data_IF_679591677080
#
_entry.id   IF_679591677080
#
_cell.length_a   1.000
_cell.length_b   1.000
_cell.length_c   1.000
_cell.angle_alpha   90.00
_cell.angle_beta   90.00
_cell.angle_gamma   90.00
#
_symmetry.space_group_name_H-M   'P 1'
#
loop_
_entity.id
_entity.type
_entity.pdbx_description
1 polymer ?
#
# COMPACT_ATOMS: atom_id res chain seq x y z
N UNK A 1 27.01 10.29 -42.01
CA UNK A 1 27.63 10.11 -43.34
C UNK A 1 28.52 8.98 -43.81
N UNK A 2 29.38 8.48 -43.11
CA UNK A 2 30.00 7.22 -43.65
C UNK A 2 29.34 5.71 -43.31
N UNK A 3 28.16 5.82 -42.68
CA UNK A 3 27.17 4.49 -41.78
C UNK A 3 26.00 4.18 -42.94
N UNK A 4 26.09 5.61 -43.31
CA UNK A 4 25.20 6.35 -44.75
C UNK A 4 25.49 5.38 -45.91
N UNK A 5 26.61 5.92 -46.19
CA UNK A 5 26.92 5.63 -47.47
C UNK A 5 27.19 3.90 -47.85
N UNK A 6 28.35 3.18 -46.49
CA UNK A 6 28.25 1.92 -46.27
C UNK A 6 26.90 1.25 -46.98
N UNK A 7 25.97 1.43 -45.76
CA UNK A 7 24.49 0.86 -46.09
C UNK A 7 24.06 1.23 -47.69
N UNK A 8 24.07 2.23 -48.17
CA UNK A 8 23.77 2.09 -49.39
C UNK A 8 24.25 1.52 -50.48
N UNK A 9 25.69 1.47 -50.12
CA UNK A 9 26.49 0.74 -50.82
C UNK A 9 26.49 -1.25 -50.91
N UNK A 10 25.78 -1.42 -49.71
CA UNK A 10 25.31 -2.97 -49.38
C UNK A 10 23.87 -2.97 -49.37
N UNK A 11 23.02 -2.15 -49.85
CA UNK A 11 22.11 -2.29 -50.72
C UNK A 11 21.99 -2.44 -52.15
N UNK A 12 22.79 -1.52 -52.42
CA UNK A 12 22.89 -1.65 -53.90
C UNK A 12 24.00 -2.88 -54.36
N UNK A 13 24.59 -3.40 -53.43
CA UNK A 13 25.23 -4.74 -53.92
C UNK A 13 24.31 -6.00 -53.51
N UNK A 14 23.22 -5.75 -52.25
CA UNK A 14 22.05 -6.79 -52.16
C UNK A 14 21.09 -7.02 -53.08
N UNK A 15 20.83 -6.00 -53.93
CA UNK A 15 19.85 -5.88 -55.06
C UNK A 15 20.66 -6.64 -56.12
N UNK A 16 21.76 -5.95 -56.15
CA UNK A 16 22.37 -6.87 -57.99
C UNK A 16 22.47 -8.43 -57.50
N UNK A 17 22.80 -9.04 -56.34
CA UNK A 17 23.12 -10.39 -56.13
C UNK A 17 21.56 -11.09 -55.95
N UNK A 18 20.23 -10.25 -55.68
CA UNK A 18 19.23 -10.75 -56.50
C UNK A 18 18.55 -10.91 -57.58
N UNK A 19 18.88 -9.93 -58.52
CA UNK A 19 18.86 -10.15 -59.68
C UNK A 19 19.51 -10.56 -60.19
N UNK A 20 21.12 -11.46 -60.06
CA UNK A 20 21.74 -12.74 -60.20
C UNK A 20 21.17 -13.96 -59.80
N UNK A 21 20.93 -14.51 -58.52
CA UNK A 21 20.40 -14.90 -58.34
C UNK A 21 18.91 -15.66 -59.09
N UNK A 22 18.22 -14.94 -59.51
CA UNK A 22 17.24 -15.21 -60.34
C UNK A 22 17.25 -15.83 -61.79
N UNK A 23 18.85 -14.98 -62.18
CA UNK A 23 19.04 -15.55 -63.23
C UNK A 23 19.73 -16.55 -63.19
N UNK A 24 20.27 -17.04 -62.07
CA UNK A 24 20.59 -18.34 -62.02
C UNK A 24 22.76 -18.10 -62.36
N UNK A 25 22.84 -17.45 -62.30
CA UNK A 25 24.50 -16.55 -62.32
C UNK A 25 25.03 -16.44 -61.03
N UNK A 26 24.65 -16.72 -59.68
CA UNK A 26 25.49 -16.24 -58.84
C UNK A 26 24.58 -17.50 -57.96
N UNK A 27 25.90 -18.14 -57.06
CA UNK A 27 25.18 -18.82 -55.57
C UNK A 27 24.46 -18.41 -54.61
N UNK A 28 23.95 -19.43 -53.64
CA UNK A 28 23.02 -19.09 -52.67
C UNK A 28 24.31 -18.65 -52.09
N UNK A 29 25.10 -19.19 -51.54
CA UNK A 29 26.01 -18.35 -50.93
C UNK A 29 26.41 -17.17 -50.77
N UNK A 30 27.05 -16.72 -52.23
CA UNK A 30 27.04 -15.10 -52.76
C UNK A 30 25.80 -14.24 -52.22
N UNK A 31 24.62 -14.42 -52.23
CA UNK A 31 23.50 -13.71 -52.14
C UNK A 31 23.35 -13.51 -50.68
N UNK A 32 23.73 -15.01 -49.65
CA UNK A 32 23.78 -14.79 -48.12
C UNK A 32 24.63 -14.25 -47.32
N UNK A 33 25.87 -13.57 -48.65
CA UNK A 33 26.88 -12.95 -48.18
C UNK A 33 26.75 -11.38 -48.31
N UNK A 34 25.74 -11.26 -49.21
CA UNK A 34 25.36 -10.17 -49.59
C UNK A 34 24.48 -9.24 -48.32
N UNK A 35 23.34 -10.27 -48.03
CA UNK A 35 22.64 -10.18 -47.13
C UNK A 35 23.12 -9.47 -45.99
N UNK A 36 24.40 -10.85 -45.33
CA UNK A 36 24.85 -10.38 -43.98
C UNK A 36 25.37 -8.93 -43.67
N UNK A 37 25.92 -8.58 -45.47
CA UNK A 37 27.12 -7.65 -45.18
C UNK A 37 25.62 -6.24 -45.18
N UNK A 38 24.99 -6.70 -45.78
CA UNK A 38 23.46 -5.35 -45.36
C UNK A 38 23.47 -5.45 -44.52
N UNK A 39 22.92 -6.20 -43.54
CA UNK A 39 22.59 -6.27 -41.78
C UNK A 39 23.51 -5.79 -41.07
N UNK A 40 25.19 -6.00 -41.84
CA UNK A 40 25.70 -5.64 -40.52
C UNK A 40 26.12 -4.24 -40.95
N UNK A 41 25.74 -3.36 -42.02
CA UNK A 41 26.09 -2.12 -42.17
C UNK A 41 24.45 -1.51 -42.01
N UNK A 42 23.62 -1.78 -42.29
CA UNK A 42 22.22 -1.44 -41.01
C UNK A 42 22.53 -1.25 -39.34
N UNK A 43 22.86 -2.34 -38.78
CA UNK A 43 23.17 -2.21 -37.70
C UNK A 43 24.67 -1.26 -37.27
N UNK A 44 25.12 -0.80 -38.23
CA UNK A 44 26.65 -0.15 -38.23
C UNK A 44 25.23 1.52 -38.04
N UNK A 45 24.64 1.66 -38.93
CA UNK A 45 23.95 3.06 -38.98
C UNK A 45 23.33 3.53 -37.45
N UNK A 46 22.49 2.09 -37.49
CA UNK A 46 21.50 2.42 -36.17
C UNK A 46 22.75 2.92 -34.93
N UNK A 47 23.47 1.94 -34.97
CA UNK A 47 24.51 2.17 -33.66
C UNK A 47 25.21 4.15 -34.04
N UNK A 48 25.56 4.43 -34.68
CA UNK A 48 26.21 5.58 -35.22
C UNK A 48 24.78 6.78 -34.90
N UNK A 49 23.75 6.87 -35.18
CA UNK A 49 22.63 7.10 -34.87
C UNK A 49 22.34 7.49 -33.43
N UNK A 50 22.31 6.14 -32.94
CA UNK A 50 22.75 6.20 -31.36
C UNK A 50 23.49 7.19 -30.51
N UNK A 51 24.56 6.77 -31.14
CA UNK A 51 25.97 7.42 -30.70
C UNK A 51 25.63 8.76 -30.97
N UNK A 52 25.29 9.92 -31.85
CA UNK A 52 25.06 10.71 -32.02
C UNK A 52 23.83 11.65 -31.07
N UNK A 53 22.87 10.94 -31.18
CA UNK A 53 21.44 11.30 -30.27
C UNK A 53 22.72 11.26 -28.48
N UNK A 54 23.56 10.71 -27.88
CA UNK A 54 23.89 10.59 -27.28
C UNK A 54 25.06 11.79 -27.25
N UNK A 55 25.81 12.40 -28.04
CA UNK A 55 26.64 13.35 -28.50
C UNK A 55 25.19 14.46 -28.07
N UNK A 56 24.26 15.02 -29.24
CA UNK A 56 23.72 16.14 -29.12
C UNK A 56 22.99 16.00 -27.50
N UNK A 57 22.52 15.32 -27.26
CA UNK A 57 22.40 15.30 -25.71
C UNK A 57 23.44 15.91 -24.57
N UNK A 58 24.72 15.20 -24.66
CA UNK A 58 26.03 15.66 -23.92
C UNK A 58 26.51 17.10 -24.45
N UNK A 59 25.66 17.39 -25.56
CA UNK A 59 26.23 19.33 -25.79
C UNK A 59 25.01 20.05 -25.50
N UNK A 60 23.71 19.95 -25.28
CA UNK A 60 22.63 20.42 -24.99
C UNK A 60 22.95 20.66 -23.05
N UNK A 61 23.35 19.37 -22.49
CA UNK A 61 23.56 19.42 -21.31
C UNK A 61 24.58 20.50 -20.89
N UNK A 62 25.57 20.49 -21.86
CA UNK A 62 27.08 21.72 -21.95
C UNK A 62 26.88 22.70 -21.73
N UNK A 63 26.09 23.16 -22.67
CA UNK A 63 25.41 24.55 -22.89
C UNK A 63 24.62 25.25 -21.63
N UNK A 64 23.85 23.91 -21.50
CA UNK A 64 22.66 24.72 -20.11
C UNK A 64 23.54 24.61 -19.39
N UNK A 65 24.75 24.26 -18.90
CA UNK A 65 25.41 24.40 -17.55
C UNK A 65 26.08 25.89 -18.07
N UNK A 66 26.78 26.82 -19.32
CA UNK A 66 27.02 27.68 -19.16
C UNK A 66 26.77 29.26 -19.49
N UNK A 67 24.85 28.42 -19.28
CA UNK A 67 23.91 29.95 -19.39
C UNK A 67 23.94 30.80 -18.18
N UNK A 68 24.37 32.30 -18.03
CA UNK A 68 24.76 33.18 -16.73
C UNK A 68 23.17 33.39 -16.96
N UNK A 69 22.99 34.21 -15.52
CA UNK A 69 21.69 34.72 -15.15
C UNK A 69 21.09 35.78 -16.00
N UNK A 70 21.83 36.55 -16.64
CA UNK A 70 21.16 37.79 -17.52
C UNK A 70 21.01 37.05 -18.99
N UNK A 71 21.74 35.90 -19.56
CA UNK A 71 21.92 35.09 -20.67
C UNK A 71 19.86 34.56 -20.42
N UNK A 72 19.83 33.99 -19.32
CA UNK A 72 18.45 33.32 -18.77
C UNK A 72 17.45 34.51 -18.97
N UNK A 73 17.78 35.94 -18.25
CA UNK A 73 16.31 37.23 -18.76
C UNK A 73 16.61 37.41 -19.53
N UNK A 74 17.66 37.68 -20.92
CA UNK A 74 17.41 37.63 -22.22
C UNK A 74 16.34 37.07 -22.97
N UNK A 75 16.68 35.54 -22.56
CA UNK A 75 16.18 34.75 -23.40
C UNK A 75 14.44 34.01 -22.53
N UNK A 76 14.32 34.58 -21.39
CA UNK A 76 12.85 34.56 -20.80
C UNK A 76 11.92 34.49 -21.73
N UNK A 77 11.89 35.55 -23.02
CA UNK A 77 10.56 35.30 -24.10
C UNK A 77 10.34 34.12 -24.65
N UNK A 78 11.98 33.23 -24.72
CA UNK A 78 11.91 31.79 -25.35
C UNK A 78 12.94 30.86 -24.34
N UNK A 79 12.59 30.99 -23.34
CA UNK A 79 13.16 29.49 -22.25
C UNK A 79 12.78 28.63 -22.96
N UNK A 80 13.56 27.63 -23.61
CA UNK A 80 13.80 26.58 -23.79
C UNK A 80 13.35 25.63 -22.32
N UNK A 81 12.79 26.45 -21.15
CA UNK A 81 11.77 25.28 -19.97
C UNK A 81 11.94 24.29 -20.25
N UNK A 82 12.87 23.46 -19.25
CA UNK A 82 11.89 21.56 -19.18
C UNK A 82 10.72 21.73 -18.52
N UNK A 83 9.94 21.70 -19.20
CA UNK A 83 8.84 21.38 -17.76
C UNK A 83 9.15 20.41 -17.43
N UNK A 84 8.39 20.65 -16.22
CA UNK A 84 8.62 19.33 -15.27
C UNK A 84 7.06 19.36 -14.88
N UNK A 85 6.06 18.51 -15.67
CA UNK A 85 5.10 18.22 -15.59
C UNK A 85 4.45 16.93 -15.16
N UNK A 86 3.12 17.24 -13.71
CA UNK A 86 2.82 16.22 -13.14
C UNK A 86 2.79 14.79 -14.01
N UNK A 87 3.53 13.52 -13.26
CA UNK A 87 3.02 12.30 -13.72
C UNK A 87 1.02 11.44 -13.89
N UNK A 88 0.78 12.39 -12.72
CA UNK A 88 -0.43 11.71 -12.77
C UNK A 88 -1.48 12.81 -11.90
N UNK A 89 -2.65 13.22 -12.51
CA UNK A 89 -4.06 14.33 -12.19
C UNK A 89 -3.69 14.20 -10.37
N UNK A 90 -4.15 15.23 -9.71
CA UNK A 90 -4.20 15.33 -7.92
C UNK A 90 -4.31 16.50 -7.75
N UNK A 91 -3.86 16.70 -6.52
CA UNK A 91 -3.72 17.99 -5.86
C UNK A 91 -2.67 18.27 -5.06
N UNK A 92 -1.64 19.25 -5.00
CA UNK A 92 -0.42 19.19 -4.43
C UNK A 92 -0.86 18.87 -3.22
N UNK A 93 -0.20 17.96 -2.49
CA UNK A 93 -0.21 17.88 -0.89
C UNK A 93 0.97 18.24 -0.19
N UNK A 94 2.10 18.48 -0.67
CA UNK A 94 3.06 19.21 -0.36
C UNK A 94 4.29 19.77 -1.26
N UNK A 95 4.76 21.15 -0.83
CA UNK A 95 5.64 21.66 -1.66
C UNK A 95 6.93 21.66 -0.86
N UNK A 96 8.09 20.68 -1.10
CA UNK A 96 9.45 20.03 -0.41
C UNK A 96 10.06 21.47 -0.54
N UNK A 97 10.41 21.88 -2.10
CA UNK A 97 11.09 22.62 -2.27
C UNK A 97 10.40 24.23 -3.36
N UNK A 98 10.62 25.54 -2.10
CA UNK A 98 9.83 26.39 -2.41
C UNK A 98 10.57 27.53 -2.85
N UNK A 99 11.88 27.34 -2.66
CA UNK A 99 13.03 28.36 -3.25
C UNK A 99 13.56 28.22 -4.78
N UNK A 100 13.42 28.94 -5.36
CA UNK A 100 14.52 29.09 -6.95
C UNK A 100 16.10 28.50 -6.41
N UNK A 101 16.55 27.50 -7.26
CA UNK A 101 18.15 26.87 -6.79
C UNK A 101 17.95 25.82 -7.58
N UNK A 102 19.43 25.74 -7.64
CA UNK A 102 20.18 24.41 -8.76
C UNK A 102 19.45 22.95 -7.68
N UNK A 103 18.63 22.15 -8.89
CA UNK A 103 18.38 20.90 -8.37
C UNK A 103 18.99 19.82 -8.97
N UNK A 104 19.39 18.60 -8.16
CA UNK A 104 20.16 17.45 -8.40
C UNK A 104 19.09 16.90 -9.13
N UNK A 105 19.33 15.86 -10.32
CA UNK A 105 18.57 14.73 -10.58
C UNK A 105 18.07 13.58 -10.00
N UNK A 106 16.69 13.08 -9.90
CA UNK A 106 16.10 12.82 -8.68
C UNK A 106 15.55 13.21 -7.36
N UNK A 107 16.07 14.81 -7.41
CA UNK A 107 15.31 15.68 -6.32
C UNK A 107 14.18 16.02 -5.94
N UNK A 108 13.18 14.96 -4.99
CA UNK A 108 11.67 15.53 -4.64
C UNK A 108 11.58 17.32 -4.84
N UNK A 109 9.93 17.70 -5.66
CA UNK A 109 10.38 18.82 -5.45
C UNK A 109 8.60 19.20 -4.88
N UNK A 110 7.62 18.62 -5.34
CA UNK A 110 6.22 18.65 -5.18
C UNK A 110 6.09 17.34 -4.71
N UNK A 111 5.04 16.64 -4.03
CA UNK A 111 4.23 15.78 -3.61
C UNK A 111 3.13 16.04 -4.32
N UNK A 112 2.28 15.40 -5.46
CA UNK A 112 0.54 15.45 -5.75
C UNK A 112 -0.12 13.98 -5.56
N UNK A 113 -0.79 14.05 -5.11
CA UNK A 113 -1.91 12.95 -4.95
C UNK A 113 -3.45 13.33 -5.10
N UNK A 114 -4.26 12.21 -4.75
CA UNK A 114 -5.74 12.56 -4.81
C UNK A 114 -6.12 12.29 -3.69
N UNK A 115 -6.23 13.41 -2.67
CA UNK A 115 -7.30 13.27 -1.52
C UNK A 115 -8.69 12.35 -1.47
N UNK A 116 -9.38 11.88 -2.43
CA UNK A 116 -10.38 10.91 -2.32
C UNK A 116 -9.32 9.39 -2.43
N UNK A 117 -8.51 9.01 -3.04
CA UNK A 117 -8.13 8.13 -3.16
C UNK A 117 -6.82 7.37 -2.03
N UNK A 118 -7.50 7.51 -0.60
CA UNK A 118 -6.82 7.10 0.58
C UNK A 118 -6.99 6.06 1.14
N UNK A 119 -5.46 4.89 1.48
CA UNK A 119 -5.86 4.30 1.96
C UNK A 119 -5.15 4.47 3.75
N UNK A 120 -5.30 2.96 4.50
CA UNK A 120 -4.70 4.00 5.72
C UNK A 120 -3.69 2.11 5.74
N UNK A 121 -2.61 2.68 6.49
CA UNK A 121 -1.49 2.06 6.48
C UNK A 121 -1.52 1.76 8.16
N UNK A 122 -1.63 0.53 8.81
CA UNK A 122 -0.89 0.46 10.13
C UNK A 122 -0.15 -0.51 10.00
N UNK A 123 0.61 -0.39 11.09
CA UNK A 123 1.92 -1.12 11.65
C UNK A 123 1.07 -2.42 12.94
N UNK A 124 0.85 -3.64 12.61
CA UNK A 124 0.71 -4.43 13.69
C UNK A 124 1.31 -5.20 14.51
N UNK A 125 1.41 -5.57 15.64
CA UNK A 125 2.33 -7.15 15.79
C UNK A 125 2.29 -7.85 15.32
N UNK A 126 3.82 -8.91 15.05
CA UNK A 126 3.39 -10.28 13.94
C UNK A 126 2.50 -11.04 14.97
N UNK A 127 2.34 -10.94 16.00
CA UNK A 127 1.49 -11.97 16.34
C UNK A 127 0.15 -11.50 16.35
N UNK A 128 -0.56 -10.59 16.40
CA UNK A 128 -1.38 -10.35 15.79
C UNK A 128 -2.09 -10.05 14.28
N UNK A 129 -1.17 -10.09 14.02
CA UNK A 129 -1.08 -9.78 12.38
C UNK A 129 -1.70 -11.15 11.77
N UNK A 130 -1.22 -12.20 12.21
CA UNK A 130 -1.32 -13.70 11.72
C UNK A 130 -2.75 -14.34 12.59
N UNK A 131 -4.04 -13.47 12.93
CA UNK A 131 -5.06 -13.65 12.93
C UNK A 131 -5.97 -12.91 12.23
N UNK A 132 -5.45 -12.02 10.95
CA UNK A 132 -6.11 -11.43 10.80
C UNK A 132 -5.96 -12.01 8.62
N UNK A 133 -7.05 -11.51 8.55
CA UNK A 133 -7.36 -12.08 6.99
C UNK A 133 -7.87 -11.34 6.17
N UNK A 134 -7.57 -11.50 4.84
CA UNK A 134 -7.96 -10.03 3.98
C UNK A 134 -8.95 -10.54 3.75
N UNK A 135 -9.93 -9.37 3.62
CA UNK A 135 -11.84 -9.30 3.51
C UNK A 135 -12.36 -8.81 4.84
N UNK A 136 -11.64 -9.04 5.98
CA UNK A 136 -12.07 -8.76 7.19
C UNK A 136 -12.28 -7.12 7.74
N UNK A 137 -13.35 -7.08 7.78
CA UNK A 137 -13.80 -5.79 8.08
C UNK A 137 -13.30 -4.74 9.32
N UNK A 138 -13.42 -3.92 9.45
CA UNK A 138 -12.35 -2.78 10.16
C UNK A 138 -13.01 -1.63 10.92
N UNK A 139 -13.01 -0.73 11.83
CA UNK A 139 -13.26 0.23 12.23
C UNK A 139 -12.66 0.83 12.51
N UNK A 140 -12.33 2.46 11.36
CA UNK A 140 -11.50 3.26 11.81
C UNK A 140 -11.80 4.65 12.69
N UNK A 141 -11.25 5.09 13.71
CA UNK A 141 -11.34 6.04 14.68
C UNK A 141 -10.59 6.92 14.62
N UNK A 142 -11.03 8.03 15.81
CA UNK A 142 -9.88 8.73 16.39
C UNK A 142 -9.46 10.07 15.69
N UNK A 143 -10.21 10.10 14.42
CA UNK A 143 -9.74 10.69 13.10
C UNK A 143 -10.01 12.43 13.66
N UNK A 144 -11.03 12.50 14.01
CA UNK A 144 -11.90 13.64 14.58
C UNK A 144 -13.22 13.32 13.87
N UNK A 145 -13.55 12.85 13.74
CA UNK A 145 -15.04 12.48 12.55
C UNK A 145 -16.32 11.53 13.03
N UNK A 146 -16.91 11.22 12.92
CA UNK A 146 -17.65 10.00 13.00
C UNK A 146 -16.58 8.34 12.76
N UNK A 147 -17.20 7.55 13.31
CA UNK A 147 -16.44 5.95 12.54
C UNK A 147 -16.58 5.75 11.67
N UNK A 148 -15.29 5.76 10.89
CA UNK A 148 -15.72 4.84 9.54
C UNK A 148 -15.48 3.16 9.33
N UNK A 149 -16.51 2.84 7.95
CA UNK A 149 -16.17 1.42 8.10
C UNK A 149 -14.83 1.17 6.62
N UNK A 150 -13.93 0.32 7.08
CA UNK A 150 -13.06 -0.31 6.07
C UNK A 150 -12.83 -1.51 6.08
N UNK A 151 -12.58 -1.94 5.02
CA UNK A 151 -12.23 -3.52 4.84
C UNK A 151 -10.14 -4.03 4.91
N UNK A 152 -9.83 -4.82 5.62
CA UNK A 152 -8.64 -5.22 5.25
C UNK A 152 -8.02 -5.71 3.68
N UNK A 153 -7.02 -5.16 2.95
CA UNK A 153 -6.95 -5.02 1.70
C UNK A 153 -6.48 -6.03 1.76
N UNK A 154 -4.86 -5.92 2.20
CA UNK A 154 -3.64 -6.82 2.35
C UNK A 154 -2.49 -6.88 3.48
N UNK A 155 -2.07 -7.40 3.69
CA UNK A 155 -1.01 -7.85 5.19
C UNK A 155 0.30 -8.18 4.58
N UNK A 156 1.18 -7.38 4.57
CA UNK A 156 2.36 -7.58 4.16
C UNK A 156 2.57 -8.60 4.75
N UNK A 157 3.08 -9.60 3.52
CA UNK A 157 3.79 -10.80 4.51
C UNK A 157 5.65 -10.67 5.20
N UNK A 158 6.09 -9.55 5.11
CA UNK A 158 7.36 -9.22 5.88
C UNK A 158 7.34 -8.19 7.46
N UNK A 159 7.61 -8.68 7.75
CA UNK A 159 7.71 -8.56 9.00
C UNK A 159 8.99 -7.40 9.25
N UNK A 160 8.86 -6.34 9.77
CA UNK A 160 9.90 -5.09 9.89
C UNK A 160 10.19 -5.00 11.32
N UNK A 161 11.80 -5.20 11.81
CA UNK A 161 12.29 -4.42 13.28
C UNK A 161 11.94 -3.54 13.68
N UNK A 162 10.98 -2.78 14.47
CA UNK A 162 11.01 -1.39 14.70
C UNK A 162 11.25 -1.20 16.36
N UNK A 163 11.82 -0.11 16.76
CA UNK A 163 11.51 0.02 18.39
C UNK A 163 10.25 0.81 18.75
N UNK A 164 10.19 0.42 19.49
CA UNK A 164 8.56 1.09 20.22
C UNK A 164 9.15 2.11 21.41
N UNK A 165 8.41 2.88 21.53
CA UNK A 165 8.77 4.25 22.36
C UNK A 165 9.36 3.95 23.82
N UNK A 166 9.33 2.73 23.88
CA UNK A 166 9.59 2.11 25.34
C UNK A 166 11.16 1.61 24.98
N UNK A 167 11.90 1.74 23.88
CA UNK A 167 13.12 1.01 23.78
C UNK A 167 13.37 -0.40 23.20
N UNK A 168 12.09 -1.04 22.75
CA UNK A 168 12.16 -2.58 22.71
C UNK A 168 11.68 -2.70 21.36
N UNK A 169 12.48 -3.89 21.10
CA UNK A 169 12.34 -4.14 19.79
C UNK A 169 11.31 -5.13 19.29
N UNK A 170 10.42 -4.52 18.47
CA UNK A 170 9.26 -5.43 18.59
C UNK A 170 9.16 -5.75 16.56
N UNK A 171 8.84 -7.17 16.43
CA UNK A 171 8.37 -7.34 14.95
C UNK A 171 6.83 -7.16 14.23
N UNK A 172 7.09 -6.02 13.21
CA UNK A 172 5.97 -5.37 13.29
C UNK A 172 5.61 -5.98 11.72
N UNK A 173 3.95 -5.62 11.01
CA UNK A 173 3.51 -6.23 9.95
C UNK A 173 2.94 -4.88 9.15
N UNK A 174 3.05 -4.69 7.86
CA UNK A 174 2.48 -3.11 7.56
C UNK A 174 1.13 -4.15 7.23
N UNK A 175 -0.37 -3.51 7.33
CA UNK A 175 -1.14 -3.66 7.36
C UNK A 175 -1.96 -2.53 6.42
N UNK A 176 -2.27 -2.71 5.12
CA UNK A 176 -3.48 -1.75 4.49
C UNK A 176 -4.50 -2.09 4.15
N UNK A 177 -5.59 -0.99 4.92
CA UNK A 177 -7.27 -0.82 4.74
C UNK A 177 -7.78 -0.16 3.79
N UNK A 178 -8.45 -0.23 2.98
CA UNK A 178 -9.87 0.33 2.54
C UNK A 178 -10.73 1.08 3.09
N UNK A 179 -11.16 2.12 2.81
CA UNK A 179 -12.02 3.05 3.25
C UNK A 179 -13.45 2.45 2.35
N UNK A 180 -14.67 2.01 3.35
CA UNK A 180 -15.70 1.44 2.29
C UNK A 180 -16.37 2.66 2.89
N UNK A 181 -16.58 3.60 3.42
CA UNK A 181 -17.53 4.90 3.53
C UNK A 181 -17.37 5.31 2.08
N UNK A 182 -18.30 6.11 1.73
CA UNK A 182 -18.51 7.48 0.73
C UNK A 182 -17.29 8.12 1.03
N UNK A 183 -16.55 9.01 -0.10
CA UNK A 183 -16.24 10.19 0.33
C UNK A 183 -16.39 11.46 0.82
N UNK A 184 -17.31 11.67 0.45
CA UNK A 184 -18.29 12.84 1.51
C UNK A 184 -18.36 12.38 2.80
N UNK A 185 -18.14 11.05 3.41
CA UNK A 185 -18.33 11.46 4.93
C UNK A 185 -16.87 11.70 5.68
N UNK A 186 -15.83 11.72 5.05
CA UNK A 186 -14.01 11.46 5.53
C UNK A 186 -13.48 12.32 4.36
N UNK A 187 -14.09 13.56 3.76
CA UNK A 187 -13.55 14.65 3.16
C UNK A 187 -12.62 15.69 3.95
N UNK A 188 -12.70 15.97 5.20
CA UNK A 188 -11.81 16.39 5.63
C UNK A 188 -10.85 15.30 6.45
N UNK A 189 -10.46 14.22 6.29
CA UNK A 189 -9.30 13.50 6.30
C UNK A 189 -8.41 13.16 5.48
N UNK A 190 -7.34 13.76 5.72
CA UNK A 190 -5.81 14.08 4.53
C UNK A 190 -4.99 13.28 4.87
N UNK A 191 -4.11 13.02 3.88
CA UNK A 191 -2.79 12.14 3.63
C UNK A 191 -2.08 12.69 5.09
N UNK A 192 -1.56 12.08 5.68
CA UNK A 192 -1.01 11.64 6.77
C UNK A 192 -1.40 11.94 8.42
N UNK A 193 -3.16 11.67 8.19
CA UNK A 193 -3.64 12.01 9.13
C UNK A 193 -3.53 10.82 10.16
N UNK A 194 -3.33 10.60 11.60
CA UNK A 194 -3.91 10.05 12.45
C UNK A 194 -5.35 9.18 12.64
N UNK A 195 -4.90 8.00 12.35
CA UNK A 195 -6.53 7.07 12.69
C UNK A 195 -6.08 5.93 13.80
N UNK A 196 -7.12 5.74 14.20
CA UNK A 196 -7.00 3.92 15.33
C UNK A 196 -8.02 2.95 14.70
N UNK A 197 -7.07 2.40 14.27
CA UNK A 197 -7.99 0.86 13.86
C UNK A 197 -8.29 0.36 14.33
N UNK A 198 -9.35 -0.86 14.42
CA UNK A 198 -9.83 -1.88 14.98
C UNK A 198 -10.13 -2.76 13.99
N UNK A 199 -10.01 -3.82 14.12
CA UNK A 199 -10.04 -4.99 12.93
C UNK A 199 -10.76 -5.93 14.01
N UNK A 200 -12.12 -6.33 13.27
CA UNK A 200 -13.20 -7.12 13.77
C UNK A 200 -12.34 -8.63 13.46
N UNK A 201 -12.21 -9.52 14.49
CA UNK A 201 -11.80 -10.43 14.55
C UNK A 201 -13.22 -11.56 14.54
N UNK A 202 -13.65 -11.38 15.64
CA UNK A 202 -14.76 -12.31 15.07
C UNK A 202 -16.21 -10.94 15.12
N UNK A 203 -17.37 -11.91 14.25
CA UNK A 203 -18.89 -10.68 14.85
C UNK A 203 -19.46 -12.13 14.36
N UNK A 204 -20.20 -13.02 15.48
CA UNK A 204 -21.63 -14.05 14.89
C UNK A 204 -22.84 -12.93 15.99
N UNK A 205 -23.39 -14.28 15.32
CA UNK A 205 -25.12 -13.84 17.05
C UNK A 205 -25.05 -14.75 17.87
N UNK A 206 -24.55 -14.84 19.11
CA UNK A 206 -24.14 -15.47 19.74
C UNK A 206 -24.98 -15.02 21.42
N UNK A 207 -25.21 -15.84 21.99
CA UNK A 207 -25.34 -16.00 23.61
C UNK A 207 -24.24 -14.84 23.87
N UNK A 208 -24.16 -14.05 24.86
CA UNK A 208 -23.36 -13.61 25.73
C UNK A 208 -23.56 -12.81 27.22
N UNK A 209 -22.48 -12.92 27.74
CA UNK A 209 -22.89 -12.74 29.05
C UNK A 209 -21.96 -11.48 29.12
N UNK A 210 -22.17 -10.32 30.07
CA UNK A 210 -21.01 -9.55 30.77
C UNK A 210 -19.87 -10.31 31.36
N UNK A 211 -18.71 -9.21 30.56
CA UNK A 211 -17.22 -10.11 31.19
C UNK A 211 -17.52 -10.03 32.87
N UNK A 212 -17.84 -8.83 33.78
CA UNK A 212 -18.38 -8.40 34.88
C UNK A 212 -18.97 -9.45 35.48
N UNK A 213 -20.17 -10.47 35.04
CA UNK A 213 -20.13 -11.77 35.66
C UNK A 213 -19.59 -12.47 36.40
N UNK A 214 -18.72 -12.87 35.10
CA UNK A 214 -17.63 -14.74 34.75
C UNK A 214 -16.65 -13.89 35.88
N UNK A 215 -16.36 -15.45 36.56
CA UNK A 215 -15.67 -15.18 37.85
C UNK A 215 -14.86 -17.11 38.03
N UNK A 216 -13.85 -17.41 38.30
CA UNK A 216 -13.29 -18.92 38.07
C UNK A 216 -13.56 -19.52 39.78
N UNK A 217 -14.18 -20.41 39.53
CA UNK A 217 -14.56 -21.41 40.12
C UNK A 217 -13.79 -22.31 39.89
N UNK A 218 -12.61 -23.26 40.99
CA UNK A 218 -11.71 -24.32 40.64
C UNK A 218 -11.19 -24.66 39.24
N UNK A 219 -10.96 -23.47 38.27
CA UNK A 219 -10.22 -23.61 37.20
C UNK A 219 -10.94 -23.38 36.12
N UNK A 220 -12.59 -23.57 36.74
CA UNK A 220 -13.85 -23.81 35.05
C UNK A 220 -14.19 -22.44 35.41
N UNK A 221 -14.75 -21.14 34.20
CA UNK A 221 -15.71 -20.73 34.52
C UNK A 221 -17.20 -20.63 35.18
N UNK A 222 -17.19 -19.77 35.60
CA UNK A 222 -18.65 -19.78 36.60
C UNK A 222 -19.67 -18.42 36.62
N UNK A 223 -21.01 -18.45 36.43
CA UNK A 223 -21.35 -17.19 36.69
C UNK A 223 -22.62 -17.52 38.17
N UNK A 224 -23.31 -16.71 38.69
CA UNK A 224 -24.10 -16.65 39.53
C UNK A 224 -25.46 -16.13 38.77
N UNK A 225 -26.15 -17.00 38.43
CA UNK A 225 -27.60 -16.94 38.03
C UNK A 225 -28.70 -16.39 38.96
N UNK A 226 -29.60 -15.58 38.75
CA UNK A 226 -30.62 -15.33 39.79
C UNK A 226 -31.44 -16.22 39.50
N UNK A 227 -32.00 -17.37 40.78
CA UNK A 227 -33.24 -17.99 40.81
C UNK A 227 -34.15 -18.27 41.55
N UNK A 228 -35.61 -17.64 42.06
CA UNK A 228 -36.49 -17.76 43.13
C UNK A 228 -35.34 -16.71 43.96
N UNK A 229 -35.21 -15.71 43.77
CA UNK A 229 -34.78 -14.42 44.32
C UNK A 229 -33.21 -15.42 45.08
N UNK A 230 -33.02 -16.39 45.01
CA UNK A 230 -31.16 -16.59 44.98
C UNK A 230 -30.32 -16.84 44.20
N UNK A 231 -28.85 -16.54 44.45
CA UNK A 231 -28.10 -17.20 43.22
C UNK A 231 -27.86 -18.83 43.34
N UNK A 232 -27.85 -19.01 42.00
CA UNK A 232 -27.32 -20.17 41.93
C UNK A 232 -26.09 -20.19 40.91
N UNK A 233 -25.01 -20.84 41.36
CA UNK A 233 -23.89 -21.21 41.26
C UNK A 233 -24.04 -21.84 39.53
N UNK A 234 -23.48 -21.64 38.65
CA UNK A 234 -23.43 -22.34 37.58
C UNK A 234 -22.27 -22.34 36.77
N UNK A 235 -21.95 -23.48 35.78
CA UNK A 235 -20.37 -23.33 35.04
C UNK A 235 -21.01 -23.41 33.75
N UNK A 236 -20.12 -22.72 33.38
CA UNK A 236 -20.29 -22.30 31.80
C UNK A 236 -19.14 -22.12 30.98
N UNK A 237 -19.33 -22.62 29.51
CA UNK A 237 -18.14 -22.41 28.25
C UNK A 237 -18.13 -21.61 27.99
N UNK A 238 -17.22 -20.37 28.05
CA UNK A 238 -16.54 -19.31 27.21
C UNK A 238 -16.15 -19.42 26.06
N UNK A 239 -16.84 -19.13 24.45
CA UNK A 239 -15.87 -18.57 23.31
C UNK A 239 -15.08 -17.29 23.31
N UNK A 240 -15.40 -16.56 22.06
CA UNK A 240 -14.81 -15.19 21.90
C UNK A 240 -15.51 -14.24 23.18
N UNK A 241 -14.06 -13.13 23.38
CA UNK A 241 -14.33 -12.23 24.09
C UNK A 241 -14.04 -11.12 23.52
N UNK A 242 -14.66 -9.97 24.55
CA UNK A 242 -13.78 -8.55 24.42
C UNK A 242 -13.80 -7.89 25.87
N UNK A 243 -13.54 -6.47 25.83
CA UNK A 243 -13.46 -6.00 27.03
C UNK A 243 -15.13 -6.02 27.76
N UNK A 244 -16.29 -6.09 27.27
CA UNK A 244 -17.41 -5.90 27.88
C UNK A 244 -18.22 -7.28 27.99
N UNK A 245 -17.75 -8.22 27.06
CA UNK A 245 -18.91 -9.49 27.13
C UNK A 245 -18.13 -10.67 26.68
N UNK A 246 -18.38 -11.88 26.77
CA UNK A 246 -17.82 -12.55 26.47
C UNK A 246 -18.91 -13.43 25.81
N UNK A 247 -18.80 -14.57 24.83
CA UNK A 247 -19.27 -15.53 24.07
C UNK A 247 -19.90 -16.74 25.08
N UNK A 248 -21.06 -17.47 25.46
CA UNK A 248 -21.47 -18.36 25.89
C UNK A 248 -21.92 -19.57 25.13
N UNK A 249 -20.89 -20.67 25.02
CA UNK A 249 -21.43 -21.91 24.06
C UNK A 249 -22.50 -22.76 25.26
N UNK A 250 -22.24 -22.81 26.37
CA UNK A 250 -22.97 -23.74 27.09
C UNK A 250 -23.03 -22.96 28.92
N UNK A 251 -24.07 -23.68 29.50
CA UNK A 251 -24.02 -23.13 30.58
C UNK A 251 -25.46 -22.38 31.27
N UNK A 252 -25.69 -20.87 30.15
CA UNK A 252 -26.92 -20.72 30.57
C UNK A 252 -27.81 -20.39 29.05
N UNK A 253 -29.15 -19.50 29.53
CA UNK A 253 -30.27 -19.81 28.33
C UNK A 253 -30.12 -18.18 28.03
N UNK A 254 -30.74 -17.50 27.18
CA UNK A 254 -30.96 -16.50 26.80
C UNK A 254 -32.18 -15.60 27.32
N UNK A 255 -31.42 -14.38 28.22
CA UNK A 255 -32.79 -14.09 28.71
C UNK A 255 -32.77 -14.51 30.81
N UNK A 256 -31.42 -15.40 30.90
CA UNK A 256 -31.42 -15.41 32.27
C UNK A 256 -30.66 -14.24 32.95
N UNK A 257 -31.01 -13.89 34.38
CA UNK A 257 -30.25 -13.03 34.94
C UNK A 257 -29.13 -13.21 35.59
N UNK A 258 -28.13 -12.28 35.37
CA UNK A 258 -27.01 -12.95 36.41
C UNK A 258 -26.16 -11.85 37.17
N UNK A 259 -25.55 -12.54 38.24
CA UNK A 259 -25.15 -11.02 39.09
C UNK A 259 -23.76 -10.79 38.66
N UNK A 260 -23.63 -9.34 38.60
CA UNK A 260 -22.55 -8.39 38.01
C UNK A 260 -22.10 -8.32 39.14
N UNK A 261 -20.54 -8.72 38.91
CA UNK A 261 -19.41 -8.12 39.73
C UNK A 261 -19.98 -9.26 41.32
N UNK A 262 -19.62 -10.31 41.48
CA UNK A 262 -20.47 -10.98 42.57
C UNK A 262 -18.81 -10.44 43.83
N UNK A 263 -19.26 -10.41 45.04
CA UNK A 263 -18.48 -10.46 45.85
C UNK A 263 -18.20 -12.11 46.73
N UNK A 264 -17.04 -11.83 47.58
CA UNK A 264 -16.89 -13.03 48.27
C UNK A 264 -18.30 -13.70 49.13
N UNK A 265 -18.80 -12.67 49.31
CA UNK A 265 -20.43 -13.03 49.73
C UNK A 265 -21.86 -13.51 49.58
N UNK A 266 -21.25 -13.58 48.04
CA UNK A 266 -22.43 -14.61 47.10
C UNK A 266 -21.83 -15.75 46.94
N UNK A 267 -22.76 -16.51 47.29
CA UNK A 267 -22.68 -17.77 47.36
C UNK A 267 -23.70 -18.44 46.83
N UNK A 268 -23.71 -19.97 46.29
CA UNK A 268 -24.77 -20.83 46.20
C UNK A 268 -26.21 -20.63 47.29
N UNK A 269 -26.97 -21.05 46.29
CA UNK A 269 -27.86 -20.56 47.38
C UNK A 269 -28.17 -19.46 48.27
N UNK A 270 -27.46 -18.16 47.76
CA UNK A 270 -27.62 -16.93 49.04
C UNK A 270 -28.74 -16.35 48.44
N UNK A 271 -29.79 -15.69 48.81
CA UNK A 271 -30.65 -14.98 48.71
C UNK A 271 -30.01 -13.68 48.04
N UNK A 272 -30.29 -13.29 47.28
CA UNK A 272 -30.20 -11.89 46.61
C UNK A 272 -31.60 -10.69 46.22
N UNK A 273 -31.10 -9.82 45.83
CA UNK A 273 -32.21 -8.92 45.36
C UNK A 273 -31.62 -8.11 44.44
N UNK A 274 -32.21 -7.85 43.39
CA UNK A 274 -32.19 -7.08 41.97
C UNK A 274 -31.98 -5.82 42.49
N UNK A 275 -30.65 -4.58 42.09
CA UNK A 275 -30.36 -3.55 42.46
C UNK A 275 -31.30 -2.54 41.13
#
# INVERSE_FOLDING_TARGET
ARAEADLAFADGELERAQRLIRQQTISERALDEAERTYRVAEAALQTARAALNVREHELKQARSRLLTRPEIEERGQRCECLPVTAPVSGVVLRVIRRSEGVVEAGAELIEIGDPADLEVAVDLLSEDAVRIEPGQPAILSGWGGPDLAAVVRRIDPLAETRISALGIEEQRVEEVLDITNPPEDWRRLGHGFRVDVGVVLFQDEVLKAPLGALFREGGDWAVFVEGDGRAELRFVETGARNSLFAEIRGGLDAGESVVLYPSDRVRDGVRIEPR
#
